data_IF_551601213663
#
_entry.id   IF_551601213663
#
_cell.length_a   1.000
_cell.length_b   1.000
_cell.length_c   1.000
_cell.angle_alpha   90.00
_cell.angle_beta   90.00
_cell.angle_gamma   90.00
#
_symmetry.space_group_name_H-M   'P 1'
#
loop_
_entity.id
_entity.type
_entity.pdbx_description
1 polymer ?
#
# COMPACT_ATOMS: atom_id res chain seq x y z
N UNK A 1 72.49 -23.70 -45.40
CA UNK A 1 73.29 -22.89 -44.18
C UNK A 1 72.56 -22.07 -43.75
N UNK A 2 72.43 -22.06 -42.26
CA UNK A 2 71.51 -21.48 -41.17
C UNK A 2 70.42 -20.20 -41.88
N UNK A 3 69.54 -20.80 -41.86
CA UNK A 3 68.51 -21.08 -40.44
C UNK A 3 68.97 -19.73 -39.53
N UNK A 4 68.34 -18.46 -39.43
CA UNK A 4 67.91 -17.48 -39.21
C UNK A 4 67.69 -15.92 -39.38
N UNK A 5 66.68 -15.65 -39.13
CA UNK A 5 65.79 -14.28 -39.03
C UNK A 5 64.27 -14.54 -40.02
N UNK A 6 63.87 -15.05 -39.16
CA UNK A 6 62.79 -15.01 -39.29
C UNK A 6 61.88 -15.69 -37.94
N UNK A 7 62.15 -15.20 -37.14
CA UNK A 7 61.69 -14.77 -35.55
C UNK A 7 60.96 -13.17 -35.28
N UNK A 8 60.00 -12.83 -35.08
CA UNK A 8 59.77 -11.46 -34.37
C UNK A 8 58.24 -10.99 -35.43
N UNK A 9 57.04 -11.21 -34.26
CA UNK A 9 55.74 -10.93 -34.32
C UNK A 9 54.95 -12.11 -35.12
N UNK A 10 54.97 -13.16 -34.98
CA UNK A 10 53.97 -14.35 -34.54
C UNK A 10 54.21 -14.87 -33.30
N UNK A 11 52.73 -14.47 -32.40
CA UNK A 11 52.37 -14.62 -31.14
C UNK A 11 51.87 -13.14 -30.17
N UNK A 12 51.52 -12.46 -31.03
CA UNK A 12 50.56 -11.50 -29.92
C UNK A 12 49.21 -11.15 -30.38
N UNK A 13 48.25 -12.34 -30.58
CA UNK A 13 46.78 -11.91 -31.37
C UNK A 13 46.12 -13.09 -31.23
N UNK A 14 46.20 -13.73 -29.67
CA UNK A 14 44.80 -14.04 -29.35
C UNK A 14 44.90 -13.91 -27.17
N UNK A 15 44.04 -13.37 -27.44
CA UNK A 15 43.98 -12.91 -25.47
C UNK A 15 43.46 -11.56 -25.58
N UNK A 16 42.45 -10.84 -25.39
CA UNK A 16 41.76 -10.00 -24.78
C UNK A 16 40.14 -9.98 -25.09
N UNK A 17 39.76 -11.66 -24.77
CA UNK A 17 38.23 -11.85 -24.41
C UNK A 17 38.14 -12.43 -23.55
N UNK A 18 38.48 -11.60 -22.22
CA UNK A 18 37.53 -12.31 -20.75
C UNK A 18 36.26 -11.56 -21.15
N UNK A 19 35.46 -12.07 -21.34
CA UNK A 19 33.96 -12.34 -21.24
C UNK A 19 33.95 -12.58 -19.61
N UNK A 20 33.75 -10.97 -19.17
CA UNK A 20 33.09 -11.21 -17.83
C UNK A 20 31.95 -12.53 -17.94
N UNK A 21 32.06 -13.60 -17.22
CA UNK A 21 30.57 -14.70 -16.88
C UNK A 21 29.88 -13.72 -16.01
N UNK A 22 28.57 -13.54 -16.45
CA UNK A 22 27.53 -13.46 -15.13
C UNK A 22 28.05 -13.91 -13.83
N UNK A 23 29.06 -13.60 -12.47
CA UNK A 23 28.91 -13.88 -11.81
C UNK A 23 27.39 -14.42 -11.16
N UNK A 24 27.10 -15.44 -11.32
CA UNK A 24 25.88 -16.61 -11.00
C UNK A 24 26.03 -16.45 -9.52
N UNK A 25 25.45 -15.60 -9.32
CA UNK A 25 24.57 -14.90 -8.00
C UNK A 25 23.64 -16.08 -7.89
N UNK A 26 23.86 -16.99 -7.29
CA UNK A 26 23.15 -18.11 -7.34
C UNK A 26 23.09 -18.00 -5.47
N UNK A 27 22.48 -16.97 -5.02
CA UNK A 27 22.20 -16.69 -3.53
C UNK A 27 21.11 -18.34 -3.26
N UNK A 28 21.72 -19.29 -3.17
CA UNK A 28 20.77 -20.11 -2.33
C UNK A 28 20.12 -19.42 -1.72
N UNK A 29 18.59 -19.88 -1.55
CA UNK A 29 17.52 -19.09 -0.79
C UNK A 29 18.23 -19.13 0.45
N UNK A 30 18.13 -17.86 1.39
CA UNK A 30 18.68 -18.35 2.37
C UNK A 30 17.68 -18.62 2.94
N UNK A 31 17.53 -20.11 3.65
CA UNK A 31 16.72 -20.82 4.72
C UNK A 31 15.63 -19.62 5.72
N UNK A 32 14.59 -19.78 5.69
CA UNK A 32 13.92 -18.57 6.39
C UNK A 32 14.36 -19.02 8.13
N UNK A 33 15.11 -17.70 8.32
CA UNK A 33 15.72 -17.90 9.70
C UNK A 33 14.53 -17.93 10.88
N UNK A 34 14.34 -18.73 11.25
CA UNK A 34 13.33 -18.82 12.88
C UNK A 34 13.18 -17.66 13.53
N UNK A 35 12.35 -16.65 13.74
CA UNK A 35 12.17 -15.36 14.53
C UNK A 35 13.49 -15.49 15.44
N UNK A 36 14.23 -14.06 15.54
CA UNK A 36 15.28 -14.24 16.99
C UNK A 36 14.36 -14.50 17.86
N UNK A 37 15.35 -15.23 18.94
CA UNK A 37 15.14 -15.85 20.24
C UNK A 37 14.24 -14.95 21.31
N UNK A 38 14.45 -13.59 20.72
CA UNK A 38 14.49 -12.30 21.74
C UNK A 38 13.43 -11.37 20.75
N UNK A 39 12.19 -10.95 22.01
CA UNK A 39 11.43 -10.07 21.15
C UNK A 39 12.29 -8.53 21.20
N UNK A 40 12.22 -8.04 20.48
CA UNK A 40 12.63 -6.56 19.88
C UNK A 40 11.82 -5.56 20.47
N UNK A 41 12.31 -3.93 20.79
CA UNK A 41 11.23 -3.12 21.27
C UNK A 41 11.08 -2.01 20.16
N UNK A 42 9.91 -1.96 19.61
CA UNK A 42 9.45 -0.88 18.36
C UNK A 42 9.02 0.46 19.46
N UNK A 43 9.09 1.76 18.65
CA UNK A 43 8.75 3.17 19.40
C UNK A 43 7.72 3.28 19.78
N UNK A 44 7.54 4.38 20.22
CA UNK A 44 6.28 4.47 20.71
C UNK A 44 5.69 5.50 19.97
N UNK A 45 4.50 5.08 19.07
CA UNK A 45 3.60 5.85 18.09
C UNK A 45 3.86 7.72 18.22
N UNK A 46 3.97 8.66 17.33
CA UNK A 46 3.92 9.67 17.65
C UNK A 46 2.23 10.49 17.02
N UNK A 47 1.96 11.24 17.84
CA UNK A 47 0.53 11.72 17.69
C UNK A 47 0.28 12.04 16.29
N UNK A 48 -0.68 12.19 15.95
CA UNK A 48 -0.94 12.25 14.35
C UNK A 48 -2.47 12.51 14.07
N UNK A 49 -3.21 13.13 15.57
CA UNK A 49 -4.39 13.72 15.22
C UNK A 49 -4.68 14.29 16.99
N UNK A 50 -5.59 14.72 16.87
CA UNK A 50 -6.24 15.34 18.29
C UNK A 50 -6.64 14.47 19.15
N UNK A 51 -6.27 14.66 20.71
CA UNK A 51 -6.68 14.28 21.52
C UNK A 51 -8.13 14.14 22.18
N UNK A 52 -8.59 13.40 22.23
CA UNK A 52 -9.84 13.41 22.86
C UNK A 52 -9.66 12.79 24.58
N UNK A 53 -10.84 13.63 25.99
CA UNK A 53 -10.86 13.36 27.02
C UNK A 53 -12.31 12.64 27.27
N UNK A 54 -12.81 11.64 28.55
CA UNK A 54 -13.34 11.10 29.21
C UNK A 54 -13.66 10.98 30.25
N UNK A 55 -14.45 11.02 31.16
CA UNK A 55 -14.20 10.83 32.59
C UNK A 55 -15.49 9.88 32.73
N UNK A 56 -14.71 8.75 33.46
CA UNK A 56 -15.10 7.23 33.44
C UNK A 56 -15.55 7.52 35.14
N UNK A 57 -16.55 7.13 35.88
CA UNK A 57 -17.11 7.00 36.92
C UNK A 57 -17.02 5.29 37.20
N UNK A 58 -17.30 5.12 38.84
CA UNK A 58 -17.74 3.81 39.13
C UNK A 58 -18.62 3.04 38.54
N UNK A 59 -19.60 3.56 37.59
CA UNK A 59 -20.52 3.70 36.66
C UNK A 59 -20.65 2.70 35.91
N UNK A 60 -19.32 2.94 35.14
CA UNK A 60 -19.04 2.56 33.70
C UNK A 60 -19.11 3.50 33.16
N UNK A 61 -19.23 2.93 31.57
CA UNK A 61 -19.59 3.76 30.21
C UNK A 61 -19.94 3.76 29.03
N UNK A 62 -19.68 3.81 28.55
CA UNK A 62 -19.11 3.49 26.58
C UNK A 62 -18.72 5.28 26.14
N UNK A 63 -17.27 5.07 25.71
CA UNK A 63 -17.21 5.90 24.90
C UNK A 63 -16.89 5.88 23.41
N UNK A 64 -17.05 6.48 22.25
CA UNK A 64 -16.33 6.22 21.32
C UNK A 64 -15.73 7.62 20.32
N UNK A 65 -14.91 7.29 19.35
CA UNK A 65 -13.78 8.17 18.85
C UNK A 65 -14.96 8.67 18.02
N UNK A 66 -14.37 10.23 17.91
CA UNK A 66 -15.28 11.24 16.80
C UNK A 66 -15.59 10.81 15.53
N UNK A 67 -14.10 9.56 14.53
CA UNK A 67 -14.44 8.81 13.61
C UNK A 67 -15.20 8.11 14.05
N UNK A 68 -15.42 7.09 14.91
CA UNK A 68 -16.78 6.28 15.25
C UNK A 68 -15.44 4.73 14.62
N UNK A 69 -14.27 4.97 14.45
CA UNK A 69 -12.85 3.62 14.83
C UNK A 69 -13.25 3.19 15.51
N UNK A 70 -13.31 3.46 16.83
CA UNK A 70 -12.85 2.77 18.33
C UNK A 70 -14.27 3.03 19.30
N UNK A 71 -14.61 2.08 19.77
CA UNK A 71 -15.39 1.88 20.83
C UNK A 71 -14.77 1.35 21.92
N UNK A 72 -14.72 2.41 23.49
CA UNK A 72 -14.42 1.33 24.03
C UNK A 72 -15.72 1.29 25.48
N UNK A 73 -16.25 0.02 25.90
CA UNK A 73 -17.12 -0.21 27.25
C UNK A 73 -16.34 -0.12 28.49
N UNK A 74 -16.68 0.05 29.31
CA UNK A 74 -16.08 0.35 30.57
C UNK A 74 -17.53 -0.22 31.82
N UNK A 75 -17.18 -1.32 32.04
CA UNK A 75 -18.44 -1.66 32.87
C UNK A 75 -18.78 -1.52 34.52
N UNK A 76 -19.70 -1.41 35.09
CA UNK A 76 -19.65 -1.02 36.29
C UNK A 76 -18.57 -1.50 37.38
N UNK A 77 -17.95 -0.50 37.91
CA UNK A 77 -17.19 -1.06 38.98
C UNK A 77 -15.62 -1.42 38.49
N UNK A 78 -15.05 -1.73 37.67
CA UNK A 78 -14.00 -1.54 36.19
C UNK A 78 -13.02 -0.69 37.24
N UNK A 79 -13.48 0.65 37.69
CA UNK A 79 -12.86 1.78 38.16
C UNK A 79 -13.13 2.14 39.92
N UNK A 80 -12.32 2.08 40.84
CA UNK A 80 -13.66 2.80 42.13
C UNK A 80 -13.61 4.23 42.40
N UNK A 81 -12.98 4.90 41.11
CA UNK A 81 -12.94 6.33 41.67
C UNK A 81 -13.35 6.80 40.42
N UNK A 82 -13.34 8.47 40.33
CA UNK A 82 -13.89 8.74 39.22
C UNK A 82 -12.15 9.01 38.23
N UNK A 83 -12.52 8.84 36.98
CA UNK A 83 -11.20 8.32 36.48
C UNK A 83 -11.03 9.26 35.24
N UNK A 84 -9.64 10.14 34.67
CA UNK A 84 -9.92 11.00 32.99
C UNK A 84 -8.87 10.03 32.11
N UNK A 85 -9.81 9.47 31.29
CA UNK A 85 -9.27 8.64 30.32
C UNK A 85 -9.20 9.68 29.04
N UNK A 86 -7.62 8.90 28.33
CA UNK A 86 -7.86 9.93 26.97
C UNK A 86 -8.02 9.05 25.85
N UNK A 87 -7.93 9.76 24.46
CA UNK A 87 -7.83 8.78 23.66
C UNK A 87 -7.10 9.70 22.53
N UNK A 88 -6.22 9.04 21.81
CA UNK A 88 -5.59 9.80 20.73
C UNK A 88 -5.27 8.72 19.19
N UNK A 89 -5.04 9.36 18.22
CA UNK A 89 -4.71 8.45 16.81
C UNK A 89 -3.40 8.88 16.84
N UNK A 90 -2.05 7.71 16.80
CA UNK A 90 -0.76 8.13 16.84
C UNK A 90 -0.34 7.01 15.31
N UNK A 91 0.58 7.38 14.85
CA UNK A 91 1.62 6.83 14.04
C UNK A 91 1.85 5.05 14.24
N UNK A 92 1.28 4.36 13.21
CA UNK A 92 1.55 2.76 14.03
C UNK A 92 3.00 2.54 13.66
N UNK A 93 3.54 1.75 14.85
CA UNK A 93 4.30 1.31 14.62
C UNK A 93 4.79 -0.51 15.30
N UNK A 94 3.42 -0.59 14.52
CA UNK A 94 3.04 -2.27 15.08
C UNK A 94 3.83 -2.60 13.80
N UNK A 95 4.20 -3.74 13.79
CA UNK A 95 5.41 -4.73 12.20
C UNK A 95 4.03 -5.52 11.57
N UNK A 96 2.82 -5.90 12.81
CA UNK A 96 2.11 -6.74 12.47
C UNK A 96 0.84 -5.55 11.81
N UNK A 97 0.67 -4.15 12.31
CA UNK A 97 0.15 -3.42 12.01
C UNK A 97 -0.65 -2.67 10.99
N UNK A 98 -1.98 -2.59 10.37
CA UNK A 98 -2.66 -2.25 9.73
C UNK A 98 -3.38 -0.91 9.96
N UNK A 99 -3.54 0.06 9.70
CA UNK A 99 -3.43 1.67 9.25
C UNK A 99 -2.91 2.38 10.57
N UNK A 100 -3.71 2.59 11.19
CA UNK A 100 -3.15 4.08 11.91
C UNK A 100 -3.64 2.87 13.75
N UNK A 101 -2.67 3.91 14.42
CA UNK A 101 -2.93 3.06 15.98
C UNK A 101 -3.41 3.85 16.60
N UNK A 102 -4.24 3.85 18.19
CA UNK A 102 -4.49 4.61 18.80
C UNK A 102 -3.90 4.17 20.61
N UNK A 103 -3.61 5.54 21.17
CA UNK A 103 -3.29 5.45 22.60
C UNK A 103 -4.36 5.99 23.27
N UNK A 104 -4.43 4.89 24.36
CA UNK A 104 -5.28 5.02 25.37
C UNK A 104 -5.11 5.48 26.74
N UNK A 105 -5.26 6.46 27.34
CA UNK A 105 -4.49 6.92 28.35
C UNK A 105 -5.06 6.43 29.74
N UNK A 106 -4.96 6.56 30.93
CA UNK A 106 -3.40 6.60 31.26
C UNK A 106 -3.40 4.58 31.36
N UNK A 107 -1.66 4.70 30.81
CA UNK A 107 -1.28 3.54 31.07
C UNK A 107 -1.10 2.85 32.26
N UNK A 108 -0.79 3.48 33.29
CA UNK A 108 -0.94 3.22 34.86
C UNK A 108 -2.31 2.34 35.41
N UNK A 109 -3.19 2.39 34.51
CA UNK A 109 -4.86 2.27 35.14
C UNK A 109 -4.55 0.64 34.99
N UNK A 110 -4.99 0.33 35.93
CA UNK A 110 -5.27 -1.76 35.89
C UNK A 110 -7.11 -1.73 36.19
N UNK A 111 -7.56 -1.90 35.42
CA UNK A 111 -8.90 -2.36 35.74
C UNK A 111 -9.44 -3.52 36.50
N UNK A 112 -10.23 -3.32 37.02
CA UNK A 112 -11.02 -4.20 38.30
C UNK A 112 -11.54 -5.37 37.66
N UNK A 113 -12.34 -4.95 36.72
CA UNK A 113 -13.08 -5.83 36.32
C UNK A 113 -12.39 -5.54 34.24
N UNK A 114 -12.45 -6.53 33.70
CA UNK A 114 -12.27 -6.73 31.61
C UNK A 114 -12.82 -5.59 31.25
N UNK A 115 -12.41 -4.47 30.45
CA UNK A 115 -12.87 -3.52 29.45
C UNK A 115 -13.18 -4.30 28.38
N UNK A 116 -13.87 -3.59 27.26
CA UNK A 116 -13.55 -4.47 26.06
C UNK A 116 -13.44 -2.92 25.15
N UNK A 117 -12.62 -3.33 24.51
CA UNK A 117 -11.76 -2.51 23.17
C UNK A 117 -12.55 -2.96 21.90
N UNK A 118 -13.36 -2.22 21.10
CA UNK A 118 -13.86 -2.49 19.46
C UNK A 118 -13.29 -1.32 19.03
N UNK A 119 -12.40 -2.23 17.66
CA UNK A 119 -11.74 -1.69 16.69
C UNK A 119 -12.01 -1.89 15.16
N UNK A 120 -12.88 -0.56 14.60
CA UNK A 120 -13.36 -1.17 12.81
C UNK A 120 -12.30 -1.34 12.29
N UNK A 121 -12.06 -1.93 11.01
CA UNK A 121 -11.81 -2.45 9.76
C UNK A 121 -12.30 -2.42 8.57
N UNK A 122 -13.02 -1.08 8.84
CA UNK A 122 -14.41 -1.11 7.25
C UNK A 122 -13.54 -0.72 6.89
N UNK A 123 -12.48 0.45 7.12
CA UNK A 123 -11.47 0.99 5.91
C UNK A 123 -10.29 0.53 5.30
N UNK A 124 -10.35 -0.56 5.87
CA UNK A 124 -8.96 -1.15 6.00
C UNK A 124 -9.42 -2.87 4.92
N UNK A 125 -10.41 -2.73 4.50
CA UNK A 125 -10.79 -4.17 4.04
C UNK A 125 -9.70 -4.51 2.27
N UNK A 126 -9.15 -3.83 2.21
CA UNK A 126 -8.60 -3.64 0.46
C UNK A 126 -7.16 -4.11 1.34
N UNK A 127 -6.71 -3.74 2.61
CA UNK A 127 -5.20 -3.95 3.12
C UNK A 127 -5.41 -5.40 4.16
N UNK A 128 -6.75 -6.16 3.97
CA UNK A 128 -6.34 -7.51 5.16
C UNK A 128 -6.75 -8.94 4.19
N UNK A 129 -5.70 -9.11 4.56
CA UNK A 129 -4.55 -10.60 3.71
C UNK A 129 -6.46 -11.71 4.01
N UNK A 130 -6.87 -11.80 5.21
CA UNK A 130 -8.12 -12.59 6.01
C UNK A 130 -8.41 -12.70 6.86
N UNK A 131 -9.69 -12.05 6.87
CA UNK A 131 -10.47 -11.93 7.72
C UNK A 131 -10.21 -12.45 9.24
N UNK A 132 -10.07 -14.24 8.81
CA UNK A 132 -9.76 -14.77 9.85
C UNK A 132 -8.51 -14.44 11.05
N UNK A 133 -7.51 -14.00 10.14
CA UNK A 133 -5.81 -13.76 10.50
C UNK A 133 -6.36 -12.20 11.36
N UNK A 134 -7.20 -11.59 11.51
CA UNK A 134 -6.81 -10.54 12.30
C UNK A 134 -7.07 -10.37 13.86
N UNK A 135 -6.52 -9.62 14.33
CA UNK A 135 -6.53 -9.23 16.18
C UNK A 135 -6.53 -7.84 16.04
N UNK A 136 -6.50 -7.77 17.57
CA UNK A 136 -6.43 -6.36 17.88
C UNK A 136 -4.76 -6.38 18.43
N UNK A 137 -3.68 -6.34 18.62
CA UNK A 137 -2.67 -5.89 19.11
C UNK A 137 -2.58 -4.74 20.53
N UNK A 138 -1.33 -4.97 20.84
CA UNK A 138 -1.34 -3.61 21.74
C UNK A 138 0.11 -3.46 22.45
N UNK A 139 0.77 -2.37 22.76
CA UNK A 139 2.36 -2.44 23.01
C UNK A 139 2.37 -2.05 24.81
N UNK A 140 3.42 -3.34 24.98
CA UNK A 140 3.57 -3.10 26.41
C UNK A 140 4.46 -1.81 26.63
N UNK A 141 5.10 -1.93 27.85
CA UNK A 141 5.49 -0.79 28.72
C UNK A 141 7.18 -0.98 27.92
N UNK A 142 7.65 -2.41 27.57
CA UNK A 142 9.05 -2.62 27.61
C UNK A 142 8.86 -1.86 25.63
N UNK A 143 7.98 -1.69 25.71
CA UNK A 143 7.80 -1.39 23.75
C UNK A 143 7.67 -2.41 22.83
N UNK A 144 7.19 -3.84 23.45
CA UNK A 144 6.94 -4.89 22.92
C UNK A 144 5.65 -5.21 22.51
N UNK A 145 4.98 -5.55 21.09
CA UNK A 145 4.09 -5.60 20.52
C UNK A 145 3.55 -6.99 20.57
N UNK A 146 2.18 -7.05 21.19
CA UNK A 146 1.69 -8.47 21.35
C UNK A 146 0.10 -8.71 20.39
N UNK A 147 -0.01 -9.14 20.40
CA UNK A 147 -1.70 -9.48 19.67
C UNK A 147 -2.47 -10.08 21.24
N UNK A 148 -3.35 -9.52 21.06
CA UNK A 148 -4.56 -9.53 22.38
C UNK A 148 -4.85 -10.91 22.28
N UNK A 149 -5.41 -11.18 23.36
CA UNK A 149 -5.69 -12.66 23.66
C UNK A 149 -7.57 -12.35 23.32
N UNK A 150 -8.22 -13.48 23.15
CA UNK A 150 -9.53 -13.60 23.08
C UNK A 150 -10.09 -12.23 22.33
N UNK A 151 -10.15 -12.83 20.96
CA UNK A 151 -10.74 -11.92 20.14
C UNK A 151 -12.17 -11.71 20.12
N UNK A 152 -13.16 -10.87 19.19
CA UNK A 152 -14.29 -11.56 18.63
C UNK A 152 -14.44 -10.78 16.94
N UNK A 153 -14.64 -11.26 15.94
CA UNK A 153 -14.67 -10.76 14.95
C UNK A 153 -16.16 -10.43 15.21
N UNK A 154 -16.76 -9.83 14.07
CA UNK A 154 -17.70 -9.16 13.84
C UNK A 154 -17.97 -8.99 12.28
N UNK A 155 -17.98 -10.01 11.10
CA UNK A 155 -18.00 -9.50 9.94
C UNK A 155 -18.78 -8.44 9.11
N UNK A 156 -20.12 -8.35 10.02
CA UNK A 156 -21.01 -7.58 9.35
C UNK A 156 -21.23 -6.17 10.18
N UNK A 157 -20.43 -5.94 11.24
CA UNK A 157 -20.17 -4.53 11.63
C UNK A 157 -18.73 -4.31 11.48
N UNK A 158 -17.61 -4.87 10.65
CA UNK A 158 -16.10 -4.75 10.30
C UNK A 158 -15.74 -4.60 11.68
N UNK A 159 -16.10 -5.56 12.63
CA UNK A 159 -14.81 -4.89 13.95
C UNK A 159 -14.09 -6.12 14.32
N UNK A 160 -12.98 -5.97 15.04
CA UNK A 160 -12.38 -6.55 15.95
C UNK A 160 -12.52 -6.06 17.40
N UNK A 161 -13.50 -7.16 18.38
CA UNK A 161 -13.29 -6.88 19.80
C UNK A 161 -12.55 -7.77 20.93
N UNK A 162 -11.71 -6.96 21.37
CA UNK A 162 -10.94 -7.32 22.46
C UNK A 162 -11.10 -6.99 24.46
N UNK A 163 -10.76 -7.83 24.95
CA UNK A 163 -11.45 -7.67 26.28
C UNK A 163 -9.76 -7.72 27.19
N UNK A 164 -9.44 -6.87 27.94
CA UNK A 164 -8.12 -6.03 28.24
C UNK A 164 -8.29 -5.57 29.78
N UNK A 165 -7.06 -5.54 30.43
CA UNK A 165 -7.51 -5.28 32.15
C UNK A 165 -6.77 -3.62 31.79
N UNK A 166 -6.36 -3.45 30.86
CA UNK A 166 -5.19 -1.80 30.63
C UNK A 166 -5.61 -0.97 29.65
N UNK A 167 -4.79 0.05 29.62
CA UNK A 167 -4.64 0.53 28.46
C UNK A 167 -3.20 0.70 28.32
N UNK A 168 -2.76 1.00 26.90
CA UNK A 168 -1.66 1.20 26.08
C UNK A 168 -2.14 1.71 24.63
N UNK A 169 -0.67 1.36 23.98
CA UNK A 169 -0.75 2.00 22.24
C UNK A 169 -1.34 0.67 21.69
N UNK A 170 -2.71 0.57 20.95
CA UNK A 170 -3.70 -0.42 20.25
C UNK A 170 -3.53 -0.09 18.87
N UNK A 171 -3.65 -1.26 17.94
CA UNK A 171 -3.28 -1.17 16.48
C UNK A 171 -4.61 -2.33 16.40
N UNK A 172 -5.26 -2.24 14.84
CA UNK A 172 -5.74 -3.62 13.67
C UNK A 172 -4.50 -4.67 13.65
N UNK A 173 -3.81 -5.89 13.48
CA UNK A 173 -2.55 -6.62 12.80
C UNK A 173 -3.19 -7.85 12.71
N UNK A 174 -2.60 -8.75 11.82
CA UNK A 174 -2.44 -9.26 10.91
C UNK A 174 -1.51 -10.11 11.63
N UNK A 175 -1.39 -11.48 12.12
CA UNK A 175 -0.55 -13.06 11.99
C UNK A 175 0.37 -12.81 10.47
N UNK A 176 0.13 -13.06 9.48
CA UNK A 176 0.38 -13.42 8.48
C UNK A 176 -0.39 -12.17 6.99
N UNK A 177 0.59 -12.10 6.09
CA UNK A 177 0.11 -11.03 5.01
C UNK A 177 1.51 -11.43 4.22
N UNK A 178 0.33 -11.22 2.62
CA UNK A 178 0.62 -11.22 1.14
C UNK A 178 1.63 -9.51 0.99
N UNK A 179 3.01 -9.74 0.11
CA UNK A 179 3.68 -8.42 0.24
C UNK A 179 4.10 -9.03 -1.19
N UNK A 180 3.56 -7.33 -2.08
CA UNK A 180 2.90 -6.33 -1.23
C UNK A 180 1.55 -6.93 -1.44
N UNK A 181 1.26 -5.98 -0.40
CA UNK A 181 -0.71 -6.03 -0.57
C UNK A 181 -1.18 -5.28 -1.75
N UNK A 182 -0.55 -4.47 -2.47
CA UNK A 182 -0.69 -3.65 -3.47
C UNK A 182 0.25 -2.69 -4.49
N UNK A 183 0.31 -3.18 -5.61
CA UNK A 183 1.42 -2.86 -6.34
C UNK A 183 0.67 -2.34 -7.80
N UNK A 184 1.76 -1.36 -8.61
CA UNK A 184 1.12 -0.66 -9.46
C UNK A 184 2.23 -1.42 -10.66
N UNK A 185 1.47 -2.16 -11.68
CA UNK A 185 2.74 -2.84 -12.72
C UNK A 185 2.30 -1.96 -14.13
N UNK A 186 3.09 -1.42 -14.92
CA UNK A 186 3.19 -1.76 -17.05
C UNK A 186 3.37 -2.95 -17.25
N UNK A 187 3.57 -3.04 -18.40
CA UNK A 187 3.65 -4.04 -19.82
C UNK A 187 4.52 -4.51 -18.87
N UNK A 188 4.81 -6.24 -19.16
CA UNK A 188 5.68 -6.96 -18.69
C UNK A 188 6.92 -6.78 -17.81
N UNK A 189 6.51 -5.87 -16.92
CA UNK A 189 6.75 -5.60 -15.56
C UNK A 189 6.62 -6.74 -15.00
N UNK A 190 7.67 -7.63 -13.62
CA UNK A 190 7.28 -8.09 -13.16
C UNK A 190 7.24 -8.28 -11.65
N UNK A 191 6.49 -8.54 -10.72
CA UNK A 191 6.43 -8.47 -8.76
C UNK A 191 6.18 -9.56 -8.33
N UNK A 192 7.40 -9.84 -7.37
CA UNK A 192 7.46 -10.96 -6.09
C UNK A 192 6.40 -10.88 -5.03
N UNK A 193 5.73 -11.60 -5.32
CA UNK A 193 4.42 -11.78 -4.02
C UNK A 193 4.94 -12.98 -2.71
N UNK A 194 5.20 -12.44 -1.95
CA UNK A 194 5.49 -13.59 -0.37
C UNK A 194 4.87 -13.04 0.56
N UNK A 195 4.42 -14.57 1.32
CA UNK A 195 3.75 -14.19 2.47
C UNK A 195 4.64 -14.15 3.70
N UNK A 196 4.43 -13.21 4.58
CA UNK A 196 5.05 -12.68 5.64
C UNK A 196 4.78 -13.10 6.57
N UNK A 197 5.11 -13.74 7.97
CA UNK A 197 4.47 -13.73 9.23
C UNK A 197 5.15 -13.09 10.18
N UNK A 198 4.19 -12.64 11.33
CA UNK A 198 4.84 -11.54 12.44
C UNK A 198 4.53 -12.19 13.77
N UNK A 199 4.52 -13.72 13.98
CA UNK A 199 4.52 -14.31 14.84
C UNK A 199 5.49 -15.71 14.57
N UNK A 200 5.92 -16.23 15.61
CA UNK A 200 6.51 -17.57 15.51
C UNK A 200 5.57 -18.95 15.10
N UNK A 201 5.70 -19.20 13.97
CA UNK A 201 4.81 -20.47 13.71
C UNK A 201 5.91 -21.48 13.18
N UNK A 202 5.80 -22.64 14.28
CA UNK A 202 6.57 -23.74 14.33
C UNK A 202 5.98 -24.99 13.41
N UNK A 203 5.12 -25.05 12.99
CA UNK A 203 4.35 -26.26 12.54
C UNK A 203 2.94 -25.79 11.42
N UNK A 204 2.43 -26.73 10.81
CA UNK A 204 1.42 -26.34 9.66
C UNK A 204 0.15 -26.46 10.87
N UNK A 205 -0.23 -26.92 11.86
CA UNK A 205 -0.92 -26.91 12.46
C UNK A 205 -1.21 -26.14 13.37
N UNK A 206 0.19 -24.97 13.90
CA UNK A 206 0.36 -23.64 14.51
C UNK A 206 -0.25 -22.66 13.70
N UNK A 207 0.17 -22.66 12.42
CA UNK A 207 -0.27 -21.92 11.00
C UNK A 207 -1.39 -21.73 11.39
N UNK A 208 -2.18 -23.10 11.44
CA UNK A 208 -3.80 -23.21 11.82
C UNK A 208 -4.24 -22.33 12.53
N UNK A 209 -3.89 -22.53 13.82
CA UNK A 209 -4.39 -22.32 14.97
C UNK A 209 -4.27 -20.79 15.25
N UNK A 210 -3.28 -20.48 14.89
CA UNK A 210 -3.20 -18.64 14.39
C UNK A 210 -4.47 -18.13 13.68
N UNK A 211 -5.15 -18.79 13.32
CA UNK A 211 -6.25 -18.84 12.24
C UNK A 211 -7.80 -18.64 12.52
N UNK A 212 -7.58 -19.43 13.70
CA UNK A 212 -8.85 -20.21 14.02
C UNK A 212 -9.63 -19.58 15.59
N UNK A 213 -8.81 -18.73 16.25
CA UNK A 213 -9.03 -18.07 17.20
C UNK A 213 -9.69 -17.04 17.52
N UNK A 214 -11.31 -17.57 17.49
CA UNK A 214 -12.51 -16.62 17.78
C UNK A 214 -13.26 -16.46 18.92
N UNK A 215 -12.82 -16.80 20.17
CA UNK A 215 -13.09 -17.15 20.89
C UNK A 215 -12.96 -16.60 22.27
N UNK A 216 -14.03 -15.63 22.89
CA UNK A 216 -13.59 -14.73 23.99
C UNK A 216 -14.20 -15.74 25.35
N UNK A 217 -13.86 -17.27 25.26
CA UNK A 217 -13.63 -18.03 26.41
C UNK A 217 -12.01 -18.05 26.86
N UNK A 218 -12.71 -17.43 28.58
CA UNK A 218 -11.18 -17.49 29.67
C UNK A 218 -10.84 -18.91 29.88
N UNK A 219 -10.46 -19.69 29.42
CA UNK A 219 -9.92 -21.35 29.74
C UNK A 219 -9.22 -21.86 29.35
N UNK A 220 -7.96 -20.81 29.23
CA UNK A 220 -6.62 -21.79 29.12
C UNK A 220 -5.48 -20.49 29.06
N UNK A 221 -5.11 -20.12 30.04
CA UNK A 221 -3.40 -19.36 29.73
C UNK A 221 -3.29 -19.30 28.57
N UNK A 222 -3.64 -18.69 27.58
CA UNK A 222 -2.98 -18.73 25.99
C UNK A 222 -1.72 -17.87 26.11
N UNK A 223 -0.62 -18.21 25.35
CA UNK A 223 1.05 -17.74 25.96
C UNK A 223 0.37 -16.61 24.70
N UNK A 224 0.67 -15.28 25.43
CA UNK A 224 0.58 -14.37 24.82
C UNK A 224 1.63 -14.02 23.84
N UNK A 225 0.52 -13.81 22.60
CA UNK A 225 1.96 -13.93 21.14
C UNK A 225 2.53 -12.55 21.12
N UNK A 226 4.09 -12.86 20.90
CA UNK A 226 4.93 -11.88 20.70
C UNK A 226 4.65 -11.47 19.11
N UNK A 227 4.78 -9.96 18.60
CA UNK A 227 4.71 -9.91 17.77
C UNK A 227 6.27 -9.20 17.04
N UNK A 228 6.80 -9.69 15.90
CA UNK A 228 8.12 -9.21 15.12
C UNK A 228 8.25 -8.83 13.72
N UNK A 229 9.45 -8.21 13.74
CA UNK A 229 8.87 -7.92 11.99
C UNK A 229 9.12 -9.08 11.02
N UNK A 230 8.34 -8.57 10.04
CA UNK A 230 7.78 -9.67 9.04
C UNK A 230 8.97 -10.85 8.54
N UNK A 231 8.80 -11.76 8.99
CA UNK A 231 9.64 -12.67 7.93
C UNK A 231 9.05 -13.13 6.87
N UNK A 232 9.74 -14.03 6.03
CA UNK A 232 9.21 -14.84 4.81
C UNK A 232 8.50 -16.39 5.66
N UNK A 233 7.23 -16.36 4.84
CA UNK A 233 6.72 -17.68 5.82
C UNK A 233 7.44 -18.72 4.84
N UNK A 234 8.24 -19.74 6.35
CA UNK A 234 8.39 -21.21 6.02
C UNK A 234 7.55 -21.79 4.79
N UNK A 235 8.08 -21.94 3.31
CA UNK A 235 7.23 -22.65 2.66
C UNK A 235 6.99 -24.75 3.15
N UNK A 236 7.81 -24.72 4.66
CA UNK A 236 7.71 -26.15 4.92
C UNK A 236 6.17 -26.66 5.57
N UNK A 237 6.07 -24.89 6.00
CA UNK A 237 4.51 -24.53 6.97
C UNK A 237 3.35 -24.42 6.02
N UNK A 238 3.58 -24.44 4.46
CA UNK A 238 3.01 -23.75 3.22
C UNK A 238 2.38 -24.90 2.68
N UNK A 239 1.51 -25.48 2.49
CA UNK A 239 0.84 -26.45 1.84
C UNK A 239 -0.26 -25.53 1.01
N UNK A 240 0.45 -24.61 0.25
CA UNK A 240 -0.19 -23.83 -0.90
C UNK A 240 -1.27 -24.87 -1.22
N UNK A 241 -2.52 -24.09 -1.83
CA UNK A 241 -2.90 -25.39 -2.56
C UNK A 241 -2.57 -24.85 -4.11
N UNK A 242 -2.85 -23.59 -4.38
CA UNK A 242 -2.10 -22.93 -5.90
C UNK A 242 -2.47 -21.33 -5.69
N UNK A 243 -1.56 -20.71 -6.53
CA UNK A 243 -1.90 -19.74 -6.85
C UNK A 243 -2.58 -18.95 -7.84
N UNK A 244 -3.53 -17.90 -7.44
CA UNK A 244 -4.50 -17.44 -8.68
C UNK A 244 -4.19 -16.03 -8.77
N UNK A 245 -4.90 -15.89 -10.25
CA UNK A 245 -5.80 -14.48 -10.63
C UNK A 245 -6.71 -14.49 -10.66
N UNK A 246 -7.28 -13.45 -10.42
CA UNK A 246 -8.56 -12.96 -10.04
C UNK A 246 -9.23 -11.34 -11.12
N UNK A 247 -10.12 -11.37 -11.71
CA UNK A 247 -10.57 -10.05 -12.09
C UNK A 247 -11.96 -10.03 -12.03
N UNK A 248 -12.87 -8.79 -11.74
CA UNK A 248 -13.72 -8.52 -11.81
C UNK A 248 -14.18 -7.90 -13.61
N UNK A 249 -12.84 -7.60 -14.37
CA UNK A 249 -12.77 -7.39 -15.56
C UNK A 249 -12.51 -8.09 -16.37
N UNK A 250 -14.02 -8.89 -17.10
CA UNK A 250 -14.02 -9.98 -17.92
C UNK A 250 -13.25 -9.35 -19.42
N UNK A 251 -12.87 -10.08 -20.04
CA UNK A 251 -11.92 -10.02 -21.18
C UNK A 251 -10.87 -9.56 -21.11
N UNK A 252 -9.99 -8.86 -20.29
CA UNK A 252 -9.02 -8.64 -20.17
C UNK A 252 -7.50 -10.06 -19.92
N UNK A 253 -6.62 -9.62 -20.61
CA UNK A 253 -5.46 -10.93 -20.27
C UNK A 253 -4.77 -10.17 -18.90
N UNK A 254 -4.79 -11.52 -17.81
CA UNK A 254 -4.54 -11.07 -16.59
C UNK A 254 -2.90 -11.24 -16.18
N UNK A 255 -2.54 -11.87 -17.34
CA UNK A 255 -1.05 -11.68 -17.37
C UNK A 255 -0.65 -13.54 -16.84
N UNK A 256 0.53 -13.75 -16.09
CA UNK A 256 0.48 -14.95 -15.38
C UNK A 256 1.66 -15.17 -14.30
N UNK A 257 1.46 -16.16 -13.56
CA UNK A 257 1.67 -16.14 -12.19
C UNK A 257 2.10 -17.32 -12.18
N UNK A 258 3.74 -17.62 -11.74
CA UNK A 258 4.73 -18.60 -12.13
C UNK A 258 5.06 -18.74 -10.48
N UNK A 259 4.75 -20.11 -9.44
CA UNK A 259 5.20 -19.95 -8.29
C UNK A 259 5.74 -21.64 -8.34
N UNK A 260 6.51 -22.21 -7.47
CA UNK A 260 7.00 -23.80 -6.80
C UNK A 260 5.81 -24.39 -6.46
N UNK A 261 5.73 -25.39 -6.50
CA UNK A 261 4.54 -26.34 -5.52
C UNK A 261 4.43 -26.16 -4.22
N UNK A 262 3.36 -25.27 -3.11
CA UNK A 262 3.80 -25.51 -1.76
C UNK A 262 4.55 -23.99 -1.72
N UNK A 263 4.71 -23.30 -2.38
CA UNK A 263 5.46 -22.03 -2.27
C UNK A 263 4.65 -20.90 -1.35
N UNK A 264 4.81 -20.20 -0.26
CA UNK A 264 4.76 -18.99 -0.24
C UNK A 264 5.02 -17.38 -0.75
N UNK A 265 5.71 -18.11 -1.93
CA UNK A 265 6.31 -17.04 -3.38
C UNK A 265 5.24 -17.29 -4.42
N UNK A 266 4.91 -16.10 -5.17
CA UNK A 266 4.75 -16.19 -6.53
C UNK A 266 5.33 -14.97 -7.21
N UNK A 267 5.62 -15.18 -8.74
CA UNK A 267 6.14 -14.16 -9.19
C UNK A 267 4.92 -13.77 -10.60
N UNK A 268 4.33 -12.38 -10.21
CA UNK A 268 3.31 -12.22 -11.31
C UNK A 268 4.15 -11.18 -12.27
N UNK A 269 3.67 -11.77 -13.59
CA UNK A 269 4.21 -10.83 -15.20
C UNK A 269 3.14 -10.47 -15.23
N UNK A 270 3.21 -9.24 -15.62
CA UNK A 270 1.84 -8.50 -16.13
C UNK A 270 1.84 -8.50 -17.67
N UNK A 271 0.51 -8.53 -18.22
CA UNK A 271 0.58 -9.12 -19.92
C UNK A 271 1.41 -8.16 -20.76
N UNK A 272 1.36 -8.81 -22.22
CA UNK A 272 2.17 -8.27 -22.86
C UNK A 272 1.36 -6.48 -23.48
N UNK A 273 0.60 -6.24 -23.34
CA UNK A 273 -0.22 -5.22 -24.12
C UNK A 273 -1.69 -5.01 -22.52
N UNK A 274 -1.52 -3.73 -22.22
CA UNK A 274 -2.44 -3.41 -22.19
C UNK A 274 -3.18 -1.86 -21.89
N UNK A 275 -4.35 -2.09 -22.42
CA UNK A 275 -4.82 -1.35 -23.46
C UNK A 275 -5.78 0.09 -22.52
N UNK A 276 -6.42 -0.30 -21.04
CA UNK A 276 -6.73 0.54 -20.53
C UNK A 276 -6.03 0.31 -18.97
N UNK A 277 -6.49 1.07 -17.99
CA UNK A 277 -6.11 0.69 -16.75
C UNK A 277 -7.79 -0.58 -15.92
N UNK A 278 -6.66 -0.89 -15.73
CA UNK A 278 -8.10 -2.44 -14.27
C UNK A 278 -6.91 -2.82 -13.81
N UNK A 279 -7.89 -3.35 -12.65
CA UNK A 279 -7.27 -4.33 -11.38
C UNK A 279 -7.25 -5.93 -11.49
N UNK A 280 -5.78 -6.40 -10.95
CA UNK A 280 -6.00 -7.87 -11.08
C UNK A 280 -6.07 -8.45 -8.94
N UNK A 281 -6.72 -9.42 -9.06
CA UNK A 281 -6.28 -9.70 -7.65
C UNK A 281 -5.33 -11.15 -8.15
N UNK A 282 -4.05 -10.82 -7.10
CA UNK A 282 -3.23 -11.99 -6.56
C UNK A 282 -3.92 -12.31 -5.51
N UNK A 283 -4.40 -14.06 -5.70
CA UNK A 283 -4.32 -14.74 -4.45
C UNK A 283 -3.46 -16.11 -4.39
N UNK A 284 -3.07 -16.31 -2.73
CA UNK A 284 -3.05 -17.95 -2.90
C UNK A 284 -3.28 -18.17 -1.23
N UNK A 285 -3.89 -19.61 -1.40
CA UNK A 285 -4.89 -20.46 -0.77
C UNK A 285 -4.38 -21.16 0.15
N UNK A 286 -4.43 -21.77 1.23
CA UNK A 286 -3.98 -22.72 2.70
C UNK A 286 -5.23 -23.40 3.07
N UNK A 287 -5.06 -24.34 3.00
CA UNK A 287 -6.28 -25.99 3.74
C UNK A 287 -6.26 -25.74 5.00
N UNK A 288 -6.51 -24.76 6.08
CA UNK A 288 -6.75 -24.75 7.12
C UNK A 288 -7.37 -26.29 7.69
N UNK A 289 -7.12 -27.26 8.25
CA UNK A 289 -7.54 -27.97 8.62
C UNK A 289 -8.83 -28.39 9.51
N UNK A 290 -9.06 -27.26 10.23
CA UNK A 290 -10.23 -26.94 11.32
C UNK A 290 -11.50 -25.64 10.72
N UNK A 291 -10.79 -25.03 9.61
CA UNK A 291 -11.63 -23.81 8.92
C UNK A 291 -11.87 -23.71 6.92
N UNK A 292 -11.15 -24.81 6.53
CA UNK A 292 -10.88 -25.10 5.34
C UNK A 292 -10.01 -23.82 4.72
N UNK A 293 -10.47 -23.56 3.33
CA UNK A 293 -9.56 -22.68 2.50
C UNK A 293 -9.31 -21.57 2.78
N UNK A 294 -8.23 -20.86 3.34
CA UNK A 294 -7.98 -19.55 3.70
C UNK A 294 -7.49 -19.38 2.46
N UNK A 295 -7.98 -17.87 2.34
CA UNK A 295 -7.59 -17.13 1.39
C UNK A 295 -6.44 -15.64 1.45
N UNK A 296 -5.42 -15.57 1.15
CA UNK A 296 -4.47 -14.53 1.09
C UNK A 296 -4.33 -13.64 0.02
N UNK A 297 -5.07 -12.15 -0.19
CA UNK A 297 -5.05 -11.36 -1.56
C UNK A 297 -4.19 -10.01 -1.19
N UNK A 298 -3.57 -9.65 -2.58
CA UNK A 298 -3.04 -8.61 -2.94
C UNK A 298 -3.45 -8.06 -4.04
N UNK A 299 -3.59 -6.75 -4.75
CA UNK A 299 -4.14 -6.10 -5.80
C UNK A 299 -2.76 -5.75 -6.83
N UNK A 300 -3.13 -5.98 -7.70
CA UNK A 300 -1.92 -5.58 -9.00
C UNK A 300 -2.67 -4.54 -9.44
N UNK A 301 -2.62 -2.94 -10.01
CA UNK A 301 -3.26 -1.82 -10.83
C UNK A 301 -2.23 -2.31 -11.69
N UNK A 302 -2.88 -2.89 -12.80
CA UNK A 302 -2.43 -2.55 -14.49
C UNK A 302 -2.49 -1.34 -15.25
N UNK A 303 -1.37 -0.75 -15.73
CA UNK A 303 -1.46 0.35 -16.00
C UNK A 303 -1.09 0.30 -17.63
N UNK A 304 -1.45 0.99 -19.02
CA UNK A 304 -0.12 1.14 -19.87
C UNK A 304 0.65 1.79 -19.69
N UNK A 305 1.82 1.30 -20.36
CA UNK A 305 2.94 2.15 -20.30
C UNK A 305 3.37 2.88 -21.37
N UNK A 306 4.01 3.86 -21.13
CA UNK A 306 4.38 5.38 -21.68
C UNK A 306 2.87 6.06 -21.89
N UNK A 307 2.26 6.09 -20.96
CA UNK A 307 0.68 6.75 -20.60
C UNK A 307 0.70 8.17 -19.48
N UNK A 308 0.19 8.56 -20.04
CA UNK A 308 -0.98 9.64 -18.81
C UNK A 308 -2.28 8.76 -18.53
N UNK A 309 -2.18 8.84 -16.78
CA UNK A 309 -3.47 7.83 -16.53
C UNK A 309 -3.87 8.65 -15.51
N UNK A 310 -5.50 8.74 -15.47
CA UNK A 310 -5.93 10.10 -14.61
C UNK A 310 -8.09 9.62 -14.51
N UNK A 311 -8.21 10.25 -13.26
CA UNK A 311 -9.64 10.10 -13.49
C UNK A 311 -10.23 11.82 -12.93
N UNK A 312 -11.30 11.69 -12.99
CA UNK A 312 -11.84 13.06 -13.04
C UNK A 312 -13.05 12.88 -11.91
N UNK A 313 -12.90 13.23 -10.58
CA UNK A 313 -13.88 13.19 -9.69
C UNK A 313 -13.72 11.97 -8.91
N UNK A 314 -15.10 10.94 -8.52
CA UNK A 314 -15.25 9.70 -8.25
C UNK A 314 -15.06 8.77 -9.46
N UNK A 315 -14.85 9.47 -10.91
CA UNK A 315 -15.21 8.58 -11.77
C UNK A 315 -14.13 7.44 -12.34
N UNK A 316 -13.87 6.40 -13.48
CA UNK A 316 -13.10 5.48 -13.42
C UNK A 316 -11.88 6.30 -13.73
N UNK A 317 -10.63 5.12 -13.71
CA UNK A 317 -9.42 5.71 -14.06
C UNK A 317 -8.88 5.84 -15.83
N UNK A 318 -8.78 6.04 -16.62
CA UNK A 318 -8.84 7.06 -18.23
C UNK A 318 -7.10 6.63 -18.10
N UNK A 319 -6.79 6.37 -19.48
CA UNK A 319 -5.74 6.59 -19.81
C UNK A 319 -5.29 7.41 -21.36
N UNK A 320 -4.18 8.12 -21.58
CA UNK A 320 -3.87 8.69 -22.33
C UNK A 320 -2.49 8.27 -23.15
N UNK A 321 -2.58 7.12 -24.02
CA UNK A 321 -1.80 6.49 -24.86
C UNK A 321 -0.79 7.56 -26.03
N UNK A 322 0.17 7.68 -26.54
CA UNK A 322 0.83 8.24 -27.26
C UNK A 322 1.06 9.89 -26.52
N UNK A 323 1.13 9.74 -25.32
CA UNK A 323 1.85 10.79 -24.52
C UNK A 323 3.63 11.50 -24.71
N UNK A 324 3.53 12.52 -24.91
CA UNK A 324 5.31 12.76 -25.48
C UNK A 324 5.77 13.60 -23.89
N UNK A 325 6.70 13.40 -23.29
CA UNK A 325 7.47 14.18 -22.18
C UNK A 325 8.35 14.59 -22.99
N UNK A 326 8.70 16.23 -22.98
CA UNK A 326 10.39 16.39 -23.53
C UNK A 326 10.07 18.11 -22.84
N UNK A 327 11.48 18.90 -22.81
CA UNK A 327 12.17 19.94 -22.42
C UNK A 327 11.56 20.72 -23.74
N UNK A 328 11.06 21.87 -23.53
CA UNK A 328 10.86 23.05 -24.61
C UNK A 328 11.01 24.49 -23.87
N UNK A 329 12.13 24.96 -24.55
CA UNK A 329 12.64 26.25 -24.12
C UNK A 329 12.68 26.77 -22.42
N UNK A 330 13.05 25.67 -21.70
CA UNK A 330 13.20 25.17 -20.65
C UNK A 330 12.14 24.96 -19.74
N UNK A 331 11.05 24.89 -20.24
CA UNK A 331 9.78 23.89 -19.86
C UNK A 331 9.79 22.47 -19.97
N UNK A 332 9.51 21.75 -19.18
CA UNK A 332 8.92 20.39 -19.21
C UNK A 332 7.24 20.50 -19.98
N UNK A 333 6.98 19.49 -21.15
CA UNK A 333 5.73 20.02 -21.47
C UNK A 333 5.33 17.91 -21.58
N UNK A 334 4.82 17.73 -21.07
CA UNK A 334 3.49 16.62 -21.07
C UNK A 334 2.27 16.91 -22.23
N UNK A 335 2.28 16.29 -23.60
CA UNK A 335 1.27 16.22 -24.29
C UNK A 335 0.75 15.47 -25.12
N UNK A 336 -0.20 14.97 -25.43
CA UNK A 336 -0.88 13.84 -25.78
C UNK A 336 -2.45 13.93 -26.17
N UNK A 337 -2.16 12.90 -27.30
CA UNK A 337 -4.27 13.17 -27.16
C UNK A 337 -4.78 11.97 -27.16
N UNK A 338 -5.61 10.78 -26.59
CA UNK A 338 -6.02 9.77 -26.56
C UNK A 338 -7.13 9.40 -27.85
N UNK A 339 -5.75 8.51 -28.63
CA UNK A 339 -6.69 7.89 -30.24
C UNK A 339 -7.76 7.47 -30.05
N UNK A 340 -8.89 6.97 -28.64
CA UNK A 340 -9.88 6.00 -28.54
C UNK A 340 -10.78 6.89 -27.95
N UNK A 341 -10.68 8.00 -27.57
CA UNK A 341 -11.24 9.10 -26.75
C UNK A 341 -11.31 10.81 -27.54
N UNK A 342 -10.29 10.62 -28.17
CA UNK A 342 -10.20 12.41 -28.56
C UNK A 342 -9.79 13.22 -27.72
N UNK A 343 -9.59 12.69 -26.23
CA UNK A 343 -9.22 13.36 -24.97
C UNK A 343 -8.12 14.18 -25.32
N UNK A 344 -7.56 14.96 -25.44
CA UNK A 344 -6.27 15.83 -25.15
C UNK A 344 -5.96 16.02 -23.98
N UNK A 345 -4.33 16.24 -23.76
CA UNK A 345 -3.65 16.36 -22.33
C UNK A 345 -2.55 17.57 -22.43
N UNK A 346 -2.38 18.49 -22.14
CA UNK A 346 -1.19 19.32 -22.01
C UNK A 346 -0.70 19.35 -20.44
N UNK A 347 0.04 18.79 -20.05
CA UNK A 347 0.77 19.28 -18.71
C UNK A 347 2.55 20.07 -18.82
N UNK A 348 2.65 21.38 -18.03
CA UNK A 348 4.00 22.15 -17.74
C UNK A 348 4.18 21.60 -16.91
N UNK A 349 5.47 21.88 -16.44
CA UNK A 349 6.35 22.62 -15.46
C UNK A 349 7.84 23.12 -15.55
N UNK A 350 8.36 23.56 -14.32
CA UNK A 350 9.74 24.03 -14.75
C UNK A 350 10.30 24.01 -13.48
N UNK A 351 11.64 22.99 -13.92
CA UNK A 351 12.51 22.13 -12.67
C UNK A 351 13.07 21.17 -12.47
N UNK A 352 13.72 20.49 -11.57
CA UNK A 352 13.74 19.17 -11.68
C UNK A 352 12.79 18.29 -11.35
N UNK A 353 12.98 17.14 -10.43
CA UNK A 353 12.53 16.23 -9.12
C UNK A 353 12.06 17.43 -7.86
N UNK A 354 10.65 17.10 -7.27
CA UNK A 354 10.28 17.86 -6.60
C UNK A 354 8.61 18.10 -6.68
N UNK A 355 8.26 18.57 -6.31
CA UNK A 355 6.94 19.23 -5.64
C UNK A 355 6.64 20.81 -6.37
N UNK A 356 5.18 21.00 -6.96
CA UNK A 356 5.04 22.10 -7.69
C UNK A 356 3.35 22.54 -7.63
N UNK A 357 3.25 23.52 -6.46
CA UNK A 357 1.79 23.94 -6.58
C UNK A 357 1.63 24.71 -8.42
N UNK A 358 0.33 24.42 -8.55
CA UNK A 358 -0.10 24.99 -9.75
C UNK A 358 -0.22 26.89 -9.77
N UNK A 359 0.71 27.06 -11.03
CA UNK A 359 0.75 28.36 -11.20
C UNK A 359 0.91 28.95 -12.62
N UNK A 360 -0.04 29.08 -13.36
CA UNK A 360 -0.61 29.15 -14.49
C UNK A 360 0.35 30.46 -15.55
N UNK A 361 0.47 31.18 -14.62
CA UNK A 361 1.28 32.41 -14.77
C UNK A 361 2.90 32.12 -14.97
N UNK A 362 3.23 31.09 -14.45
CA UNK A 362 4.81 30.29 -14.28
C UNK A 362 4.86 28.46 -15.22
N UNK A 363 3.86 29.11 -16.01
CA UNK A 363 3.37 27.87 -16.90
C UNK A 363 3.58 26.36 -16.21
N UNK A 364 2.94 26.74 -14.75
CA UNK A 364 2.96 24.93 -14.08
C UNK A 364 1.61 24.89 -14.22
N UNK A 365 0.87 23.91 -15.15
CA UNK A 365 -0.17 24.15 -15.78
C UNK A 365 -0.48 22.73 -15.81
N UNK A 366 -1.80 21.95 -16.06
CA UNK A 366 -2.43 21.01 -16.20
C UNK A 366 -3.68 21.19 -16.93
N UNK A 367 -3.93 21.36 -18.17
CA UNK A 367 -5.24 21.01 -18.92
C UNK A 367 -5.86 19.90 -19.74
N UNK A 368 -6.89 19.44 -19.81
CA UNK A 368 -7.33 18.58 -20.25
C UNK A 368 -8.46 18.61 -20.90
N UNK A 369 -8.90 17.80 -22.10
CA UNK A 369 -9.75 18.21 -23.35
C UNK A 369 -10.32 17.40 -24.21
N UNK A 370 -11.70 17.26 -23.32
CA UNK A 370 -12.60 16.46 -23.74
C UNK A 370 -13.26 16.91 -25.75
N UNK A 371 -13.04 16.81 -26.20
CA UNK A 371 -14.09 17.19 -27.64
C UNK A 371 -15.16 16.96 -27.61
N UNK A 372 -16.02 16.18 -27.11
CA UNK A 372 -17.18 15.43 -27.22
C UNK A 372 -17.95 14.97 -25.98
N UNK A 373 -18.26 15.49 -25.08
CA UNK A 373 -18.77 17.28 -25.28
C UNK A 373 -17.62 18.28 -24.96
N UNK A 374 -17.70 19.12 -25.36
CA UNK A 374 -16.70 19.92 -25.56
C UNK A 374 -16.25 20.36 -23.63
N UNK A 375 -15.12 19.52 -23.15
CA UNK A 375 -15.10 20.24 -21.61
C UNK A 375 -13.50 20.67 -21.21
N UNK A 376 -13.00 21.23 -21.14
CA UNK A 376 -11.83 21.69 -21.18
C UNK A 376 -11.59 22.09 -19.28
N UNK A 377 -10.95 20.69 -18.75
CA UNK A 377 -10.64 20.72 -17.24
C UNK A 377 -9.21 21.39 -16.81
N UNK A 378 -9.29 22.37 -16.24
CA UNK A 378 -7.93 23.17 -15.90
C UNK A 378 -7.38 23.22 -14.54
N UNK A 379 -5.79 23.82 -14.75
CA UNK A 379 -5.62 23.76 -12.97
C UNK A 379 -5.46 25.30 -12.50
N UNK A 380 -6.37 26.16 -12.97
CA UNK A 380 -6.81 27.13 -12.72
C UNK A 380 -8.58 27.73 -12.77
N UNK A 381 -9.22 28.43 -12.26
CA UNK A 381 -10.42 28.51 -12.71
C UNK A 381 -10.72 30.30 -12.00
N UNK A 382 -12.10 30.80 -12.48
CA UNK A 382 -12.57 32.25 -12.21
C UNK A 382 -13.20 31.92 -10.97
N UNK A 383 -13.45 33.12 -10.06
CA UNK A 383 -13.70 33.09 -8.46
C UNK A 383 -14.64 33.90 -9.14
N UNK A 384 -16.21 34.21 -8.55
CA UNK A 384 -17.21 34.66 -8.26
C UNK A 384 -16.75 36.50 -9.11
N UNK A 385 -15.95 36.86 -8.93
CA UNK A 385 -15.34 38.34 -9.46
C UNK A 385 -14.62 38.18 -10.68
N UNK A 386 -14.41 37.45 -11.33
CA UNK A 386 -13.58 36.79 -12.55
C UNK A 386 -12.10 36.95 -12.33
N UNK A 387 -11.85 36.64 -11.61
CA UNK A 387 -10.11 37.00 -11.48
C UNK A 387 -9.84 35.20 -11.20
N UNK A 388 -8.59 35.28 -12.23
CA UNK A 388 -7.89 33.73 -12.21
C UNK A 388 -7.79 33.49 -10.36
N UNK A 389 -8.04 31.73 -10.31
CA UNK A 389 -7.43 31.46 -8.97
C UNK A 389 -6.58 30.11 -9.40
N UNK A 390 -5.45 29.78 -9.21
CA UNK A 390 -4.81 28.57 -9.33
C UNK A 390 -5.29 27.58 -8.33
N UNK A 391 -5.94 26.34 -9.17
CA UNK A 391 -6.09 24.81 -7.88
C UNK A 391 -5.72 24.72 -6.45
N UNK A 392 -6.17 24.09 -5.79
CA UNK A 392 -5.20 23.30 -5.17
C UNK A 392 -4.73 22.23 -5.50
N UNK A 393 -4.38 21.71 -4.90
CA UNK A 393 -3.34 19.86 -5.04
C UNK A 393 -1.94 20.23 -5.73
N UNK A 394 -1.38 19.55 -6.24
CA UNK A 394 -0.06 19.72 -6.90
C UNK A 394 0.26 19.25 -7.83
N UNK A 395 1.53 19.14 -8.37
CA UNK A 395 2.40 17.99 -9.15
C UNK A 395 3.39 17.70 -8.90
N UNK A 396 3.74 16.00 -8.52
CA UNK A 396 4.90 15.68 -7.81
C UNK A 396 5.91 14.70 -9.05
N UNK A 397 6.91 15.26 -9.35
CA UNK A 397 7.79 14.35 -9.98
C UNK A 397 8.80 13.64 -9.30
N UNK A 398 8.67 12.07 -9.54
CA UNK A 398 9.20 11.38 -8.41
C UNK A 398 10.58 11.10 -9.53
N UNK A 399 10.35 10.74 -10.46
CA UNK A 399 11.76 10.56 -11.32
C UNK A 399 11.96 11.83 -12.49
N UNK A 400 12.93 12.33 -12.96
CA UNK A 400 13.16 12.70 -14.20
C UNK A 400 14.50 12.40 -14.91
N UNK A 401 14.57 11.61 -15.51
CA UNK A 401 15.33 11.35 -16.20
C UNK A 401 16.20 12.06 -17.22
N UNK A 402 16.99 11.51 -17.94
CA UNK A 402 17.43 12.07 -18.94
C UNK A 402 17.14 11.66 -20.51
N UNK A 403 16.84 12.09 -21.64
CA UNK A 403 16.53 11.71 -22.92
C UNK A 403 16.89 10.25 -22.87
N UNK A 404 15.34 9.53 -23.63
CA UNK A 404 15.43 8.56 -23.55
C UNK A 404 15.15 7.06 -22.54
N UNK A 405 15.35 7.96 -21.12
CA UNK A 405 14.94 7.61 -19.70
C UNK A 405 13.46 7.91 -19.16
N UNK A 406 13.09 7.13 -18.37
CA UNK A 406 12.35 7.68 -17.66
C UNK A 406 11.54 8.74 -16.94
N UNK A 407 10.28 9.70 -17.03
CA UNK A 407 10.10 10.30 -15.94
C UNK A 407 8.66 9.79 -15.50
N UNK A 408 8.93 9.99 -14.44
CA UNK A 408 7.63 9.55 -13.40
C UNK A 408 7.01 10.56 -12.24
N UNK A 409 5.53 10.64 -12.58
CA UNK A 409 5.04 11.86 -11.38
C UNK A 409 3.99 11.58 -11.01
N UNK A 410 3.02 12.45 -10.45
CA UNK A 410 1.77 12.27 -9.89
C UNK A 410 1.16 13.79 -10.05
N UNK A 411 -0.06 13.72 -10.58
CA UNK A 411 -0.58 15.63 -10.11
C UNK A 411 -2.50 15.32 -9.46
N UNK A 412 -2.72 16.35 -8.53
CA UNK A 412 -3.72 16.27 -8.07
C UNK A 412 -4.51 18.06 -8.29
N UNK A 413 -5.70 17.94 -8.66
CA UNK A 413 -5.99 19.32 -8.98
C UNK A 413 -7.11 19.55 -8.34
N UNK A 414 -7.58 20.23 -7.12
CA UNK A 414 -8.47 20.40 -6.56
C UNK A 414 -9.25 21.92 -6.05
N UNK A 415 -9.90 22.62 -6.53
CA UNK A 415 -10.90 21.95 -7.63
C UNK A 415 -10.33 22.51 -8.74
N UNK A 416 -10.67 21.69 -10.12
CA UNK A 416 -10.65 22.20 -11.09
C UNK A 416 -10.99 23.18 -11.70
N UNK A 417 -10.64 23.85 -12.79
CA UNK A 417 -11.35 24.84 -13.39
C UNK A 417 -12.02 24.45 -14.83
N UNK A 418 -13.65 24.22 -14.81
CA UNK A 418 -14.01 23.75 -15.74
C UNK A 418 -14.73 24.64 -17.00
N UNK A 419 -14.45 24.79 -18.21
CA UNK A 419 -14.76 25.49 -19.36
C UNK A 419 -15.55 24.73 -20.69
N UNK A 420 -16.94 25.14 -20.65
CA UNK A 420 -18.07 24.27 -21.17
C UNK A 420 -18.16 25.33 -22.57
N UNK A 421 -19.27 24.88 -23.19
CA UNK A 421 -19.71 25.63 -24.57
C UNK A 421 -21.04 26.37 -24.15
N UNK A 422 -21.03 26.47 -22.30
CA UNK A 422 -21.93 27.65 -21.61
C UNK A 422 -21.13 28.57 -21.19
N UNK A 423 -20.39 28.48 -20.52
CA UNK A 423 -19.32 28.93 -20.09
C UNK A 423 -18.50 28.45 -19.01
N UNK A 424 -17.85 28.74 -18.25
CA UNK A 424 -17.02 28.84 -17.14
C UNK A 424 -17.69 28.72 -15.35
N UNK A 425 -17.43 27.43 -15.27
CA UNK A 425 -17.34 27.04 -13.70
C UNK A 425 -16.70 26.25 -13.06
N UNK A 426 -16.87 26.11 -11.56
CA UNK A 426 -15.74 25.41 -10.78
C UNK A 426 -16.32 24.07 -11.01
N UNK A 427 -14.91 23.12 -11.57
CA UNK A 427 -15.06 21.56 -11.67
C UNK A 427 -14.78 20.97 -10.54
N UNK A 428 -14.88 19.41 -11.00
CA UNK A 428 -14.72 18.38 -10.12
C UNK A 428 -12.86 18.31 -9.91
N UNK A 429 -12.74 17.43 -8.98
CA UNK A 429 -11.33 17.52 -8.49
C UNK A 429 -10.87 16.38 -9.99
N UNK A 430 -9.06 16.55 -10.41
CA UNK A 430 -8.68 15.51 -11.28
C UNK A 430 -7.64 15.08 -10.19
N UNK A 431 -7.32 14.06 -10.70
CA UNK A 431 -5.60 12.82 -10.50
C UNK A 431 -5.36 12.36 -10.94
N UNK A 432 -4.18 11.85 -11.07
CA UNK A 432 -3.54 11.38 -12.33
C UNK A 432 -1.73 10.76 -12.05
N UNK A 433 -1.27 10.40 -12.49
CA UNK A 433 0.13 9.91 -12.46
C UNK A 433 0.48 9.42 -13.89
N UNK A 434 1.28 9.48 -14.16
CA UNK A 434 2.27 9.09 -15.44
C UNK A 434 3.71 8.47 -15.53
N UNK A 435 4.04 7.78 -16.56
CA UNK A 435 5.57 6.98 -16.63
C UNK A 435 5.65 7.17 -17.92
N UNK A 436 6.65 7.83 -18.61
CA UNK A 436 7.08 8.71 -19.42
C UNK A 436 8.13 8.31 -20.11
N UNK A 437 8.55 8.03 -21.30
CA UNK A 437 9.94 8.11 -21.77
C UNK A 437 9.85 9.37 -22.37
N UNK A 438 10.69 10.32 -21.86
CA UNK A 438 11.24 11.74 -22.30
C UNK A 438 12.18 11.62 -23.86
N UNK A 439 11.73 12.23 -24.64
CA UNK A 439 12.20 12.02 -25.95
C UNK A 439 13.06 13.53 -25.64
N UNK A 440 13.32 13.70 -26.73
CA UNK A 440 14.73 14.68 -27.39
C UNK A 440 14.22 15.96 -26.78
N UNK A 441 15.13 16.65 -26.24
CA UNK A 441 15.04 18.50 -25.79
C UNK A 441 14.58 19.49 -27.16
N UNK A 442 13.83 20.31 -26.72
CA UNK A 442 13.96 21.03 -28.34
C UNK A 442 13.94 22.76 -27.45
#
# INVERSE_FOLDING_TARGET
MKLRYLVWIAWVSLWLVTACKPTDGNIAPESPTTPPVEPIPFPKGQPIGNQTSFTITPAGGEFVSPDKQIKVKIPAGAVSKSTTITMQPVQNTDPAGLGKSVRLLPHTIEFKKPITIQLSYASLLDSIPSINALSAAYQDEQGIWRFAQSRAINERARTVTVATTHFSDWSIATAVRLLPFETTLSENEEQRFRLVQYVRINSYDDFGYELDDDALTPLVPATVKVIYEGQPLDPKYVKADSWELNSTDRGNELGHIDSAPNSSEGIYKAPLRISHPYQVGVSVAFNSSSKGKILFVATVNLVPGNAVIYRIGEGSWQAIQNVTVRKVNGLFKIQGTSSTTGVGIVLTWQGDKGNYSWNVENNNGISLIDPSPYLLYSSAYHDTKGNVVNSGGELIIDQLGNPSQLVKGRFTVKPSGLTTLKGEEIGPGIEGFFSLTRGPDM
#
